data_IF_636033096318
#
_entry.id   IF_636033096318
#
_cell.length_a   1.000
_cell.length_b   1.000
_cell.length_c   1.000
_cell.angle_alpha   90.00
_cell.angle_beta   90.00
_cell.angle_gamma   90.00
#
_symmetry.space_group_name_H-M   'P 1'
#
loop_
_entity.id
_entity.type
_entity.pdbx_description
1 polymer ?
#
# COMPACT_ATOMS: atom_id res chain seq x y z
N UNK A 1 10.01 -16.19 0.59
CA UNK A 1 9.07 -14.78 -0.14
C UNK A 1 7.68 -14.44 0.47
N UNK A 2 7.49 -13.63 1.24
CA UNK A 2 6.19 -13.24 1.79
C UNK A 2 5.35 -12.58 0.98
N UNK A 3 5.61 -12.24 -0.46
CA UNK A 3 4.97 -11.51 -1.56
C UNK A 3 4.95 -12.19 -2.77
N UNK A 4 5.36 -13.67 -2.77
CA UNK A 4 5.25 -14.77 -4.37
C UNK A 4 4.02 -14.76 -4.96
N UNK A 5 3.01 -14.74 -4.09
CA UNK A 5 1.74 -15.10 -4.69
C UNK A 5 0.58 -13.78 -4.92
N UNK A 6 1.44 -12.28 -4.46
CA UNK A 6 0.69 -11.17 -4.59
C UNK A 6 0.86 -10.68 -5.49
N UNK A 7 -0.63 -10.42 -6.36
CA UNK A 7 -0.93 -9.77 -7.58
C UNK A 7 -0.50 -8.14 -7.77
N UNK A 8 -0.60 -7.51 -6.38
CA UNK A 8 0.04 -5.78 -6.64
C UNK A 8 0.05 -6.27 -5.30
N UNK A 9 1.50 -4.88 -5.12
CA UNK A 9 1.70 -4.78 -4.09
C UNK A 9 1.73 -2.79 -3.72
N UNK A 10 0.93 -2.47 -3.06
CA UNK A 10 0.37 -0.91 -3.23
C UNK A 10 1.51 -0.62 -1.65
N UNK A 11 2.70 0.54 -2.18
CA UNK A 11 3.89 0.95 -0.84
C UNK A 11 3.24 2.13 -0.40
N UNK A 12 3.01 2.70 0.90
CA UNK A 12 2.84 3.91 1.48
C UNK A 12 4.28 4.32 1.42
N UNK A 13 4.03 5.73 1.39
CA UNK A 13 5.36 6.60 1.66
C UNK A 13 4.88 7.00 3.17
N UNK A 14 6.60 6.69 4.24
CA UNK A 14 5.96 6.98 5.35
C UNK A 14 6.23 8.50 5.39
N UNK A 15 5.43 8.94 6.35
CA UNK A 15 5.03 10.42 6.57
C UNK A 15 6.60 11.18 6.65
N UNK A 16 6.62 12.54 6.23
CA UNK A 16 7.59 12.99 6.13
C UNK A 16 8.97 13.15 7.37
N UNK A 17 9.33 12.18 7.85
CA UNK A 17 9.99 12.57 9.05
C UNK A 17 11.19 13.22 8.94
N UNK A 18 10.97 14.43 9.38
CA UNK A 18 12.27 15.14 9.57
C UNK A 18 13.95 14.87 9.31
N UNK A 19 13.98 15.52 8.58
CA UNK A 19 15.79 15.22 7.84
C UNK A 19 16.28 14.89 9.20
N UNK A 20 17.04 13.38 9.19
CA UNK A 20 18.10 13.29 10.34
C UNK A 20 18.01 11.54 10.62
N UNK A 21 18.20 10.77 9.21
CA UNK A 21 19.27 9.87 9.79
C UNK A 21 19.63 8.66 8.46
N UNK A 22 21.12 8.75 8.24
CA UNK A 22 21.68 8.10 7.35
C UNK A 22 21.21 6.51 7.03
N UNK A 23 20.10 6.01 7.03
CA UNK A 23 20.37 4.60 6.86
C UNK A 23 18.35 4.62 6.35
N UNK A 24 17.75 5.56 5.76
CA UNK A 24 16.05 5.35 5.71
C UNK A 24 16.31 4.65 3.85
N UNK A 25 16.15 3.95 4.02
CA UNK A 25 16.04 3.92 2.43
C UNK A 25 14.68 4.82 1.86
N UNK A 26 14.95 5.35 1.00
CA UNK A 26 13.78 6.25 0.47
C UNK A 26 12.27 5.32 0.29
N UNK A 27 10.93 6.03 0.56
CA UNK A 27 10.22 5.15 -0.60
C UNK A 27 10.18 5.11 -2.05
N UNK A 28 11.09 5.43 -3.07
CA UNK A 28 11.61 5.22 -4.41
C UNK A 28 12.05 4.28 -4.27
N UNK A 29 13.45 3.94 -3.69
CA UNK A 29 14.23 2.87 -3.36
C UNK A 29 13.47 1.23 -3.07
N UNK A 30 12.85 1.42 -1.98
CA UNK A 30 11.28 0.55 -1.74
C UNK A 30 10.92 0.29 -2.93
N UNK A 31 10.26 1.10 -3.65
CA UNK A 31 9.38 0.49 -4.96
C UNK A 31 10.21 -0.22 -5.69
N UNK A 32 11.38 0.87 -5.99
CA UNK A 32 12.34 0.47 -7.00
C UNK A 32 13.21 -1.33 -7.06
N UNK A 33 13.32 -1.59 -5.61
CA UNK A 33 13.61 -2.91 -4.96
C UNK A 33 12.61 -3.84 -4.94
N UNK A 34 11.34 -3.53 -4.93
CA UNK A 34 10.21 -4.99 -5.17
C UNK A 34 9.66 -4.62 -6.27
N UNK A 35 9.96 -3.64 -7.64
CA UNK A 35 9.60 -3.93 -9.15
C UNK A 35 10.80 -4.39 -9.84
N UNK A 36 12.17 -4.77 -8.92
CA UNK A 36 13.25 -5.57 -9.49
C UNK A 36 13.23 -7.24 -9.01
N UNK A 37 12.42 -7.14 -8.13
CA UNK A 37 11.69 -8.65 -8.08
C UNK A 37 10.67 -8.86 -8.74
N UNK A 38 10.28 -8.52 -9.87
CA UNK A 38 9.34 -8.78 -10.84
C UNK A 38 7.52 -8.46 -10.25
N UNK A 39 7.43 -7.27 -9.10
CA UNK A 39 5.98 -7.21 -8.43
C UNK A 39 5.77 -6.32 -8.83
N UNK A 40 4.20 -6.55 -9.47
CA UNK A 40 3.84 -5.31 -9.88
C UNK A 40 3.14 -4.11 -8.82
N UNK A 41 4.71 -3.38 -8.51
CA UNK A 41 4.16 -2.05 -7.34
C UNK A 41 4.18 -0.80 -7.45
N UNK A 42 2.84 -0.25 -6.77
CA UNK A 42 2.30 1.21 -7.21
C UNK A 42 2.38 1.59 -5.68
N UNK A 43 3.20 2.92 -6.08
CA UNK A 43 3.07 3.96 -4.91
C UNK A 43 2.54 5.09 -4.92
N UNK A 44 1.67 4.94 -3.18
CA UNK A 44 0.86 5.56 -2.60
C UNK A 44 1.35 6.48 -1.87
N UNK A 45 0.88 7.70 -1.94
CA UNK A 45 1.69 9.15 -0.42
C UNK A 45 0.60 9.41 0.28
N UNK A 46 -0.32 8.84 0.00
CA UNK A 46 -2.00 9.49 1.24
C UNK A 46 -2.95 8.30 0.87
N UNK A 47 -4.01 8.56 1.86
CA UNK A 47 -5.11 8.08 1.76
C UNK A 47 -5.83 8.31 1.10
N UNK A 48 -5.99 9.05 -0.02
CA UNK A 48 -6.58 9.34 -1.59
C UNK A 48 -6.56 8.90 -2.52
N UNK A 49 -4.84 8.71 -2.62
CA UNK A 49 -4.74 8.38 -3.24
C UNK A 49 -4.47 6.44 -3.43
N UNK A 50 -4.14 6.25 -1.80
CA UNK A 50 -4.57 4.75 -2.00
C UNK A 50 -5.95 4.29 -1.95
N UNK A 51 -6.63 4.68 -1.50
CA UNK A 51 -8.75 3.95 -2.14
C UNK A 51 -8.89 4.17 -3.19
N UNK A 52 -8.16 5.69 -4.44
CA UNK A 52 -8.42 5.33 -5.70
C UNK A 52 -7.80 4.53 -6.34
N UNK A 53 -6.45 3.80 -6.18
CA UNK A 53 -5.74 2.64 -6.41
C UNK A 53 -6.55 1.50 -6.10
N UNK A 54 -6.99 1.09 -4.77
CA UNK A 54 -8.03 0.11 -4.38
C UNK A 54 -8.52 -0.12 -5.02
N UNK A 55 -9.92 1.13 -5.43
CA UNK A 55 -11.18 0.96 -5.97
C UNK A 55 -11.00 0.73 -7.56
N UNK A 56 -9.75 0.86 -7.98
CA UNK A 56 -9.79 -0.08 -9.60
C UNK A 56 -9.40 -1.13 -9.97
N UNK A 57 -8.23 -1.33 -8.46
CA UNK A 57 -8.05 -2.75 -8.52
C UNK A 57 -9.24 -4.07 -7.82
N UNK A 58 -9.40 -3.94 -6.72
CA UNK A 58 -10.31 -4.24 -5.67
C UNK A 58 -11.07 -4.74 -6.68
N UNK A 59 -11.32 -6.20 -6.06
CA UNK A 59 -12.05 -7.46 -6.51
C UNK A 59 -13.34 -7.98 -5.70
N UNK A 60 -14.02 -8.64 -5.58
CA UNK A 60 -15.57 -9.26 -4.72
C UNK A 60 -14.45 -10.10 -3.99
N UNK A 61 -13.84 -11.10 -4.66
CA UNK A 61 -12.69 -12.38 -3.77
C UNK A 61 -11.81 -11.59 -3.18
N UNK A 62 -11.20 -10.31 -3.70
CA UNK A 62 -9.69 -10.55 -3.02
C UNK A 62 -9.16 -10.37 -1.90
N UNK A 63 -8.58 -10.56 -1.21
CA UNK A 63 -8.07 -10.52 -0.13
C UNK A 63 -6.54 -9.54 0.13
N UNK A 64 -7.30 -8.58 0.86
CA UNK A 64 -6.07 -7.01 1.53
C UNK A 64 -5.35 -7.45 2.63
N UNK A 65 -3.96 -8.06 2.38
CA UNK A 65 -3.12 -7.82 3.28
C UNK A 65 -2.46 -6.59 3.79
N UNK A 66 -2.78 -5.87 4.77
CA UNK A 66 -2.30 -4.95 5.46
C UNK A 66 -0.70 -4.78 6.27
N UNK A 67 0.19 -4.50 6.04
CA UNK A 67 0.86 -4.76 6.70
C UNK A 67 1.70 -3.10 7.03
N UNK A 68 1.93 -2.88 8.61
CA UNK A 68 2.04 -1.77 8.87
C UNK A 68 2.46 -1.91 10.45
N UNK A 69 3.75 -1.03 11.05
CA UNK A 69 4.33 -0.95 12.10
C UNK A 69 3.66 0.64 12.87
N UNK A 70 3.11 1.42 12.14
CA UNK A 70 2.67 3.18 12.51
C UNK A 70 1.29 3.17 11.88
N UNK A 71 0.74 4.43 11.70
CA UNK A 71 -0.25 4.78 11.09
C UNK A 71 -0.08 4.98 9.49
N UNK A 72 -1.21 4.69 8.29
CA UNK A 72 -1.05 4.80 7.24
C UNK A 72 -2.12 6.16 6.70
N UNK A 73 -2.25 7.10 7.68
CA UNK A 73 -3.04 8.12 7.50
C UNK A 73 -4.83 7.55 7.07
N UNK A 74 -4.78 6.84 8.15
CA UNK A 74 -6.25 6.70 8.09
C UNK A 74 -6.70 5.61 7.11
N UNK A 75 -5.40 4.80 6.39
CA UNK A 75 -6.14 3.72 4.94
C UNK A 75 -6.69 2.92 6.02
N UNK A 76 -5.83 2.51 6.78
CA UNK A 76 -6.25 1.08 7.95
C UNK A 76 -8.07 1.30 8.21
N UNK A 77 -8.22 2.18 8.42
CA UNK A 77 -9.67 2.31 8.76
C UNK A 77 -11.02 2.62 7.65
N UNK A 78 -10.45 3.05 6.52
CA UNK A 78 -10.90 3.29 5.35
C UNK A 78 -10.97 2.30 4.04
N UNK A 79 -9.98 1.34 4.34
CA UNK A 79 -9.94 0.44 3.14
C UNK A 79 -11.45 -0.74 3.47
N UNK A 80 -11.58 -1.60 4.77
CA UNK A 80 -13.01 -1.92 5.17
C UNK A 80 -13.91 -1.07 4.58
N UNK A 81 -14.07 0.04 4.99
CA UNK A 81 -15.64 1.05 4.54
C UNK A 81 -15.40 0.98 2.90
N UNK A 82 -14.40 1.00 2.49
CA UNK A 82 -14.58 1.19 0.69
C UNK A 82 -15.01 -0.49 0.35
N UNK A 83 -14.60 -1.62 1.22
CA UNK A 83 -15.06 -2.94 0.79
C UNK A 83 -16.29 -2.81 0.72
N UNK A 84 -16.76 -2.82 1.47
CA UNK A 84 -18.63 -2.80 1.75
C UNK A 84 -19.14 -1.54 0.94
N UNK A 85 -18.45 -0.64 0.49
CA UNK A 85 -19.67 0.18 -0.49
C UNK A 85 -19.33 -0.43 -1.77
N UNK A 86 -18.08 -0.94 -2.37
CA UNK A 86 -18.21 -1.97 -3.48
C UNK A 86 -18.83 -3.04 -3.69
N UNK A 87 -18.56 -3.70 -2.95
CA UNK A 87 -19.05 -4.95 -2.22
C UNK A 87 -20.06 -5.77 -1.24
N UNK A 88 -20.59 -4.60 -0.88
CA UNK A 88 -22.25 -4.80 0.00
C UNK A 88 -22.58 -6.32 0.12
N UNK A 89 -22.41 -6.98 1.46
CA UNK A 89 -22.80 -8.27 1.74
C UNK A 89 -24.13 -8.23 2.02
#
# INVERSE_FOLDING_TARGET
DSFEHADVVLVYSPLSLGVGSHEQTTHQEIVERLRATGMNTIPIRDEKGGLSELKKLLKADDLVLIMTSGDMGGLVESIPTLAEKLFPN
#
